data_IF_521243077813
#
_entry.id   IF_521243077813
#
_cell.length_a   1.000
_cell.length_b   1.000
_cell.length_c   1.000
_cell.angle_alpha   90.00
_cell.angle_beta   90.00
_cell.angle_gamma   90.00
#
_symmetry.space_group_name_H-M   'P 1'
#
loop_
_entity.id
_entity.type
_entity.pdbx_description
1 polymer ?
#
# COMPACT_ATOMS: atom_id res chain seq x y z
N UNK A 1 -22.79 46.70 -19.19
CA UNK A 1 -23.41 45.84 -17.80
C UNK A 1 -22.87 44.53 -18.13
N UNK A 2 -22.23 44.17 -19.35
CA UNK A 2 -22.13 43.03 -20.09
C UNK A 2 -20.50 42.01 -19.70
N UNK A 3 -19.95 42.44 -19.72
CA UNK A 3 -18.40 42.86 -19.29
C UNK A 3 -18.29 42.24 -18.09
N UNK A 4 -19.27 42.04 -17.38
CA UNK A 4 -18.90 41.43 -15.89
C UNK A 4 -19.30 40.42 -15.69
N UNK A 5 -20.93 39.89 -16.77
CA UNK A 5 -20.98 38.41 -17.02
C UNK A 5 -19.95 37.70 -17.12
N UNK A 6 -19.63 37.99 -18.25
CA UNK A 6 -18.43 37.01 -18.86
C UNK A 6 -17.25 36.59 -17.83
N UNK A 7 -16.99 37.82 -17.00
CA UNK A 7 -15.81 37.37 -15.73
C UNK A 7 -15.95 36.38 -15.04
N UNK A 8 -17.73 36.65 -14.49
CA UNK A 8 -17.95 35.25 -13.15
C UNK A 8 -18.52 34.25 -14.07
N UNK A 9 -18.34 33.87 -15.67
CA UNK A 9 -18.89 32.54 -15.97
C UNK A 9 -17.84 31.76 -16.26
N UNK A 10 -16.51 32.18 -16.41
CA UNK A 10 -14.97 31.99 -16.43
C UNK A 10 -14.55 31.24 -15.30
N UNK A 11 -14.87 31.80 -14.17
CA UNK A 11 -14.60 31.64 -12.88
C UNK A 11 -14.97 30.36 -11.94
N UNK A 12 -16.59 30.30 -13.06
CA UNK A 12 -16.78 28.88 -12.03
C UNK A 12 -16.63 28.07 -12.86
N UNK A 13 -15.95 28.00 -14.11
CA UNK A 13 -15.58 26.89 -15.14
C UNK A 13 -14.68 26.19 -14.34
N UNK A 14 -13.63 26.96 -13.95
CA UNK A 14 -12.29 26.80 -13.61
C UNK A 14 -12.53 25.83 -12.17
N UNK A 15 -13.07 25.87 -11.23
CA UNK A 15 -13.50 25.55 -9.99
C UNK A 15 -14.41 23.68 -10.15
N UNK A 16 -14.50 23.61 -11.76
CA UNK A 16 -15.23 21.83 -11.51
C UNK A 16 -13.68 20.96 -12.36
N UNK A 17 -13.04 21.72 -12.73
CA UNK A 17 -11.74 20.88 -13.03
C UNK A 17 -10.85 20.54 -12.19
N UNK A 18 -10.91 21.34 -10.84
CA UNK A 18 -10.03 20.68 -9.88
C UNK A 18 -10.60 19.39 -9.12
N UNK A 19 -11.85 19.20 -9.01
CA UNK A 19 -12.28 17.93 -8.22
C UNK A 19 -12.33 16.71 -8.76
N UNK A 20 -11.97 16.81 -10.16
CA UNK A 20 -11.31 15.02 -11.13
C UNK A 20 -10.39 14.04 -10.36
N UNK A 21 -9.25 15.01 -9.50
CA UNK A 21 -8.12 14.46 -9.00
C UNK A 21 -7.90 13.82 -7.67
N UNK A 22 -8.94 13.26 -7.34
CA UNK A 22 -8.91 13.11 -6.09
C UNK A 22 -9.96 11.89 -5.85
N UNK A 23 -10.29 11.23 -6.36
CA UNK A 23 -11.44 9.80 -6.34
C UNK A 23 -11.14 8.83 -7.34
N UNK A 24 -9.81 8.26 -7.26
CA UNK A 24 -9.46 7.31 -8.22
C UNK A 24 -8.52 6.15 -7.42
N UNK A 25 -8.86 5.91 -6.83
CA UNK A 25 -7.89 4.02 -6.21
C UNK A 25 -8.48 3.39 -4.55
N UNK A 26 -9.75 2.83 -4.75
CA UNK A 26 -9.98 2.26 -3.87
C UNK A 26 -10.87 0.80 -4.52
N UNK A 27 -10.15 0.34 -5.77
CA UNK A 27 -11.18 -1.05 -5.97
C UNK A 27 -10.72 -1.86 -7.24
N UNK A 28 -8.87 -1.65 -6.80
CA UNK A 28 -8.52 -3.43 -7.83
C UNK A 28 -7.13 -3.55 -6.55
N UNK A 29 -7.01 -2.94 -5.39
CA UNK A 29 -6.09 -3.66 -4.36
C UNK A 29 -7.07 -4.39 -3.25
N UNK A 30 -8.00 -4.59 -3.33
CA UNK A 30 -8.55 -5.55 -2.15
C UNK A 30 -8.90 -6.64 -2.59
N UNK A 31 -8.50 -7.20 -3.65
CA UNK A 31 -8.54 -8.74 -4.37
C UNK A 31 -7.08 -8.71 -4.00
N UNK A 32 -5.86 -8.58 -3.39
CA UNK A 32 -4.77 -9.43 -2.87
C UNK A 32 -4.44 -9.21 -1.47
N UNK A 33 -5.24 -9.59 -0.50
CA UNK A 33 -5.07 -9.67 0.93
C UNK A 33 -4.11 -8.33 1.26
N UNK A 34 -4.97 -7.46 1.89
CA UNK A 34 -4.51 -6.28 2.67
C UNK A 34 -4.20 -6.79 4.10
N UNK A 35 -3.06 -7.42 4.18
CA UNK A 35 -2.57 -7.82 5.78
C UNK A 35 -2.37 -6.59 6.56
N UNK A 36 -2.79 -6.90 7.63
CA UNK A 36 -2.44 -5.86 9.10
C UNK A 36 -1.04 -5.05 9.30
N UNK A 37 -0.92 -4.17 9.10
CA UNK A 37 0.45 -3.43 9.35
C UNK A 37 1.08 -3.54 10.77
N UNK A 38 1.55 -4.71 10.80
CA UNK A 38 1.83 -5.32 12.22
C UNK A 38 3.27 -3.94 12.82
N UNK A 39 4.24 -4.15 11.31
CA UNK A 39 5.42 -2.99 12.18
C UNK A 39 4.85 -1.71 12.58
N UNK A 40 3.85 -1.36 12.09
CA UNK A 40 3.41 0.09 12.29
C UNK A 40 2.59 -0.12 13.62
N UNK A 41 2.28 -1.15 14.03
CA UNK A 41 1.68 -1.25 15.55
C UNK A 41 2.69 -1.27 16.28
N UNK A 42 3.45 -2.38 16.01
CA UNK A 42 4.90 -2.25 17.22
C UNK A 42 5.58 -1.07 17.45
N UNK A 43 5.70 0.04 16.38
CA UNK A 43 6.70 1.15 16.24
C UNK A 43 5.42 2.18 16.69
N UNK A 44 4.45 2.42 17.05
CA UNK A 44 3.17 3.09 17.59
C UNK A 44 2.99 2.68 18.75
N UNK A 45 3.66 1.58 19.04
CA UNK A 45 3.12 1.13 20.79
C UNK A 45 4.68 0.73 21.44
N UNK A 46 5.82 1.11 21.11
CA UNK A 46 6.98 0.37 21.56
C UNK A 46 7.22 0.62 23.12
N UNK A 47 6.66 1.63 23.59
CA UNK A 47 6.63 2.29 24.45
C UNK A 47 5.72 1.35 25.78
N UNK A 48 4.63 0.24 25.41
CA UNK A 48 3.53 -0.16 25.85
C UNK A 48 3.66 -1.08 25.49
N UNK A 49 5.00 -1.77 24.50
CA UNK A 49 5.51 -3.40 24.43
C UNK A 49 6.69 -3.78 25.73
N UNK A 50 7.19 -2.62 25.72
CA UNK A 50 8.55 -3.13 27.15
C UNK A 50 9.71 -3.74 26.15
N UNK A 51 9.81 -3.51 25.43
CA UNK A 51 10.44 -4.13 24.01
C UNK A 51 12.58 -3.83 24.21
N UNK A 52 13.18 -4.98 24.58
CA UNK A 52 14.58 -4.67 24.69
C UNK A 52 15.13 -3.88 23.90
N UNK A 53 16.28 -3.53 24.30
CA UNK A 53 17.44 -2.57 22.97
C UNK A 53 17.59 -3.77 21.91
N UNK A 54 17.60 -5.22 22.32
CA UNK A 54 18.36 -6.14 21.52
C UNK A 54 16.98 -6.34 20.27
N UNK A 55 16.08 -6.52 20.78
CA UNK A 55 14.17 -6.72 20.19
C UNK A 55 14.21 -5.38 19.22
N UNK A 56 14.72 -4.40 19.40
CA UNK A 56 14.27 -3.29 18.81
C UNK A 56 15.17 -2.91 17.60
N UNK A 57 16.71 -3.59 17.60
CA UNK A 57 17.83 -3.77 16.91
C UNK A 57 17.33 -4.60 15.83
N UNK A 58 16.84 -5.94 16.21
CA UNK A 58 16.23 -7.07 15.52
C UNK A 58 15.07 -6.62 14.61
N UNK A 59 14.48 -6.07 15.16
CA UNK A 59 13.13 -4.88 14.71
C UNK A 59 13.63 -4.55 13.57
N UNK A 60 14.09 -3.84 14.03
CA UNK A 60 15.13 -2.63 12.54
C UNK A 60 15.68 -3.07 11.73
N UNK A 61 16.43 -4.08 11.66
CA UNK A 61 17.22 -5.40 11.13
C UNK A 61 16.34 -5.56 10.05
N UNK A 62 15.08 -6.68 10.24
CA UNK A 62 14.34 -7.04 9.75
C UNK A 62 13.65 -5.96 8.74
N UNK A 63 13.68 -4.68 8.98
CA UNK A 63 12.53 -4.03 8.56
C UNK A 63 14.02 -3.52 7.54
N UNK A 64 15.03 -3.28 7.82
CA UNK A 64 15.98 -2.83 6.52
C UNK A 64 16.24 -3.78 5.66
N UNK A 65 16.42 -4.71 5.43
CA UNK A 65 15.84 -6.13 4.84
C UNK A 65 15.00 -6.14 3.90
N UNK A 66 13.96 -5.74 4.29
CA UNK A 66 12.66 -6.15 3.61
C UNK A 66 12.07 -5.12 2.86
N UNK A 67 11.90 -4.04 3.15
CA UNK A 67 11.37 -2.69 3.12
C UNK A 67 11.81 -2.32 1.51
N UNK A 68 13.01 -2.31 1.58
CA UNK A 68 13.54 -2.07 -0.07
C UNK A 68 13.08 -2.74 -1.26
N UNK A 69 13.12 -4.07 -0.70
CA UNK A 69 12.93 -5.09 -1.72
C UNK A 69 11.36 -5.11 -1.53
N UNK A 70 10.45 -4.34 -0.97
CA UNK A 70 9.02 -4.61 -0.60
C UNK A 70 8.55 -3.36 -1.60
N UNK A 71 9.16 -2.12 -1.00
CA UNK A 71 8.62 -0.89 -2.22
C UNK A 71 9.46 -0.93 -3.62
N UNK A 72 10.50 -1.59 -4.03
CA UNK A 72 10.67 -1.85 -5.00
C UNK A 72 9.70 -2.98 -5.63
N UNK A 73 9.09 -3.69 -5.19
CA UNK A 73 8.23 -4.73 -5.83
C UNK A 73 6.58 -3.72 -6.19
N UNK A 74 6.37 -3.06 -5.37
CA UNK A 74 5.25 -2.22 -5.52
C UNK A 74 5.31 -1.12 -6.24
N UNK A 75 6.61 -0.67 -6.72
CA UNK A 75 7.36 0.31 -7.49
C UNK A 75 6.62 -0.32 -9.15
N UNK A 76 7.56 -1.65 -9.50
CA UNK A 76 7.07 -2.51 -10.38
C UNK A 76 5.77 -2.59 -10.90
N UNK A 77 4.34 -3.26 -9.68
CA UNK A 77 3.26 -3.38 -10.01
C UNK A 77 2.56 -1.91 -10.32
N UNK A 78 3.27 -0.77 -9.22
CA UNK A 78 2.48 0.44 -10.09
C UNK A 78 2.56 0.81 -11.52
N UNK A 79 3.86 0.24 -11.57
CA UNK A 79 4.19 0.32 -13.27
C UNK A 79 2.73 -0.44 -14.44
N UNK A 80 3.24 -1.47 -13.87
CA UNK A 80 2.37 -2.64 -14.73
C UNK A 80 0.99 -2.16 -14.81
N UNK A 81 0.20 -1.74 -13.34
CA UNK A 81 -0.84 -1.31 -13.55
C UNK A 81 -1.50 -0.09 -14.32
N UNK A 82 -0.28 0.67 -14.52
CA UNK A 82 -0.27 2.21 -15.75
C UNK A 82 -0.21 1.64 -17.49
N UNK A 83 0.54 0.49 -17.39
CA UNK A 83 0.60 0.05 -18.18
C UNK A 83 -0.48 -0.63 -18.94
N UNK A 84 -1.37 -1.33 -18.06
CA UNK A 84 -2.59 -2.41 -18.05
C UNK A 84 -3.29 -1.31 -18.60
N UNK A 85 -3.32 -0.23 -17.90
CA UNK A 85 -4.73 0.20 -18.17
C UNK A 85 -4.85 1.11 -19.14
N UNK A 86 -3.38 1.79 -19.78
CA UNK A 86 -3.20 2.51 -20.59
C UNK A 86 -3.49 1.48 -22.13
N UNK A 87 -3.28 -0.24 -22.32
CA UNK A 87 -3.27 -0.55 -23.10
C UNK A 87 -4.84 -1.15 -23.07
N UNK A 88 -5.53 -1.30 -21.88
CA UNK A 88 -7.01 -1.01 -22.05
C UNK A 88 -7.32 -0.26 -22.62
N UNK A 89 -7.45 0.52 -22.46
CA UNK A 89 -7.93 2.40 -23.16
C UNK A 89 -7.44 2.29 -24.30
N UNK A 90 -6.24 1.47 -25.19
CA UNK A 90 -5.87 2.08 -26.26
C UNK A 90 -6.68 0.69 -27.49
N UNK A 91 -7.05 -0.53 -26.87
CA UNK A 91 -7.44 -1.39 -27.41
C UNK A 91 -6.70 -2.56 -27.56
N UNK A 92 -5.46 -2.12 -27.05
CA UNK A 92 -4.73 -3.15 -27.07
C UNK A 92 -5.12 -4.72 -27.04
N UNK A 93 -4.26 -5.88 -27.78
CA UNK A 93 -4.28 -7.18 -28.24
C UNK A 93 -4.74 -8.12 -26.78
N UNK A 94 -5.47 -8.96 -26.68
CA UNK A 94 -5.66 -9.27 -25.80
C UNK A 94 -4.75 -10.39 -24.58
N UNK A 95 -4.14 -10.80 -25.98
CA UNK A 95 -2.57 -11.61 -25.33
C UNK A 95 -1.95 -10.80 -24.44
N UNK A 96 -1.73 -9.50 -25.15
CA UNK A 96 -0.83 -8.38 -24.33
C UNK A 96 -1.46 -8.30 -22.89
N UNK A 97 -2.68 -8.02 -23.07
CA UNK A 97 -3.40 -7.69 -21.63
C UNK A 97 -3.29 -8.75 -20.81
N UNK A 98 -3.61 -10.39 -21.64
CA UNK A 98 -3.28 -11.21 -20.29
C UNK A 98 -2.04 -11.07 -19.62
N UNK A 99 -0.42 -11.22 -20.82
CA UNK A 99 0.43 -11.42 -19.39
C UNK A 99 1.32 -10.18 -18.78
N UNK A 100 0.41 -9.26 -19.03
CA UNK A 100 0.32 -8.14 -17.90
C UNK A 100 -0.13 -8.40 -16.93
N UNK A 101 -1.74 -9.14 -17.14
CA UNK A 101 -2.14 -9.43 -15.36
C UNK A 101 -1.54 -10.77 -15.23
N UNK A 102 -1.26 -11.77 -16.05
CA UNK A 102 -0.30 -12.47 -15.06
C UNK A 102 1.06 -12.34 -14.45
N UNK A 103 1.67 -11.39 -15.33
CA UNK A 103 2.93 -10.92 -14.29
C UNK A 103 2.57 -10.11 -12.82
N UNK A 104 1.21 -9.07 -13.08
CA UNK A 104 0.87 -8.21 -11.95
C UNK A 104 0.70 -9.08 -10.98
N UNK A 105 -0.42 -10.19 -11.12
CA UNK A 105 -0.50 -11.76 -9.85
C UNK A 105 0.98 -12.31 -9.53
N UNK A 106 1.68 -12.09 -10.47
CA UNK A 106 2.95 -12.89 -10.01
C UNK A 106 3.99 -11.51 -8.39
N UNK A 107 4.28 -11.00 -9.81
CA UNK A 107 4.47 -9.81 -8.74
C UNK A 107 4.04 -9.33 -7.12
N UNK A 108 2.59 -9.49 -7.38
CA UNK A 108 2.02 -9.22 -5.97
C UNK A 108 1.76 -10.27 -5.23
N UNK A 109 1.97 -11.59 -5.40
CA UNK A 109 2.20 -12.45 -4.70
C UNK A 109 3.46 -12.56 -3.99
N UNK A 110 4.68 -12.51 -5.02
CA UNK A 110 5.83 -12.27 -4.54
C UNK A 110 5.90 -10.86 -3.49
N UNK A 111 5.70 -9.75 -3.72
CA UNK A 111 5.33 -8.95 -2.47
C UNK A 111 4.59 -9.58 -1.55
N UNK A 112 3.92 -10.16 -1.45
CA UNK A 112 3.37 -10.70 -0.38
C UNK A 112 3.98 -11.63 0.55
N UNK A 113 4.64 -12.27 -0.41
CA UNK A 113 5.35 -13.25 0.63
C UNK A 113 7.42 -12.68 1.04
N UNK A 114 7.25 -11.54 0.45
CA UNK A 114 8.39 -10.39 1.63
C UNK A 114 7.70 -9.92 2.40
N UNK A 115 6.73 -9.80 2.96
CA UNK A 115 5.87 -8.97 3.31
C UNK A 115 5.50 -10.27 4.60
N UNK A 116 5.24 -10.89 4.53
CA UNK A 116 5.10 -12.77 5.60
C UNK A 116 6.86 -13.00 6.25
N UNK A 117 7.52 -12.92 5.28
CA UNK A 117 8.96 -12.75 5.59
C UNK A 117 9.28 -11.70 6.74
N UNK A 118 9.03 -10.73 6.32
CA UNK A 118 9.48 -9.70 7.87
C UNK A 118 8.65 -9.81 8.69
N UNK A 119 7.23 -10.10 8.66
CA UNK A 119 6.00 -9.96 9.62
C UNK A 119 6.94 -11.35 10.61
N UNK A 120 7.41 -12.57 10.31
CA UNK A 120 7.70 -12.99 11.38
C UNK A 120 9.19 -13.18 11.51
N UNK A 121 10.02 -12.46 10.92
CA UNK A 121 10.98 -11.74 11.48
C UNK A 121 10.86 -11.09 12.67
N UNK A 122 10.19 -10.24 12.87
CA UNK A 122 9.41 -9.43 13.60
C UNK A 122 8.54 -10.01 14.91
N UNK A 123 7.97 -11.08 14.47
CA UNK A 123 7.46 -11.97 15.41
C UNK A 123 8.19 -13.06 16.07
N UNK A 124 9.36 -13.25 15.40
CA UNK A 124 10.19 -14.22 16.43
C UNK A 124 11.14 -13.02 17.08
N UNK A 125 11.23 -12.18 16.73
CA UNK A 125 12.01 -11.19 18.03
C UNK A 125 11.16 -11.15 19.27
N UNK A 126 9.92 -11.32 18.92
CA UNK A 126 9.13 -10.87 20.23
C UNK A 126 8.93 -11.87 21.45
N UNK A 127 8.54 -11.77 22.32
CA UNK A 127 8.08 -12.70 23.43
C UNK A 127 6.49 -13.15 22.83
N UNK A 128 5.80 -14.24 23.53
CA UNK A 128 4.59 -14.42 23.27
C UNK A 128 3.31 -13.54 23.74
N UNK A 129 3.41 -12.84 24.93
CA UNK A 129 2.94 -12.00 25.66
C UNK A 129 2.82 -10.95 24.85
N UNK A 130 4.41 -10.63 24.12
CA UNK A 130 3.93 -9.07 23.68
C UNK A 130 3.88 -9.25 22.41
N UNK A 131 3.58 -10.33 21.64
CA UNK A 131 2.82 -10.86 20.15
C UNK A 131 1.43 -10.67 20.67
N UNK A 132 0.96 -11.44 21.60
CA UNK A 132 -0.56 -11.45 22.21
C UNK A 132 -0.59 -9.98 22.12
N UNK A 133 0.34 -9.18 22.97
CA UNK A 133 -0.79 -7.68 22.92
C UNK A 133 -0.84 -7.10 21.97
N UNK A 134 0.18 -7.03 20.82
CA UNK A 134 0.04 -7.18 19.50
C UNK A 134 -1.07 -7.30 18.90
N UNK A 135 -1.54 -8.69 18.84
CA UNK A 135 -2.46 -8.88 18.08
C UNK A 135 -3.86 -8.47 18.34
N UNK A 136 -4.15 -8.20 19.44
CA UNK A 136 -5.21 -7.48 20.35
C UNK A 136 -5.27 -6.24 19.73
N UNK A 137 -4.23 -4.95 19.84
CA UNK A 137 -4.15 -3.77 19.55
C UNK A 137 -4.74 -3.79 18.06
N UNK A 138 -4.49 -4.79 16.86
CA UNK A 138 -4.65 -5.14 15.48
C UNK A 138 -6.36 -5.41 15.77
N UNK A 139 -6.71 -5.84 16.31
CA UNK A 139 -8.06 -6.77 16.42
C UNK A 139 -8.75 -5.07 16.78
N UNK A 140 -8.58 -4.20 17.81
CA UNK A 140 -9.11 -3.49 17.99
C UNK A 140 -9.22 -2.29 17.42
N UNK A 141 -8.39 -1.98 16.68
CA UNK A 141 -8.37 -0.97 15.29
C UNK A 141 -9.10 -1.15 13.99
N UNK A 142 -9.30 -2.53 14.21
CA UNK A 142 -10.56 -2.91 12.95
C UNK A 142 -11.71 -2.69 13.49
N UNK A 143 -11.96 -1.43 13.19
CA UNK A 143 -13.31 -0.39 13.18
C UNK A 143 -13.87 0.25 11.98
#
# INVERSE_FOLDING_TARGET
MERRKILSLILIFTFFFSSIKAQENKNCDSYLASYPDIIKVVLDNKDNLDLSQEQMESIESAISTYEPMILERKKQINQLQEKLNKLILEGGKSEDIKQIILKLAQLKAENLVLKIKEIREVQNSLTESQYKKILSLIEAKKI
#
